data_IF_890932186909
#
_entry.id   IF_890932186909
#
_cell.length_a   1.000
_cell.length_b   1.000
_cell.length_c   1.000
_cell.angle_alpha   90.00
_cell.angle_beta   90.00
_cell.angle_gamma   90.00
#
_symmetry.space_group_name_H-M   'P 1'
#
loop_
_entity.id
_entity.type
_entity.pdbx_description
1 polymer ?
#
# COMPACT_ATOMS: atom_id res chain seq x y z
N UNK A 1 -53.31 15.34 -8.39
CA UNK A 1 -52.04 16.28 -8.47
C UNK A 1 -50.86 16.30 -7.30
N UNK A 2 -50.98 15.32 -6.19
CA UNK A 2 -49.86 15.14 -5.49
C UNK A 2 -48.78 14.40 -5.71
N UNK A 3 -48.78 13.54 -6.79
CA UNK A 3 -47.49 12.87 -7.22
C UNK A 3 -46.42 13.05 -8.28
N UNK A 4 -46.73 14.48 -9.10
CA UNK A 4 -45.69 15.32 -9.66
C UNK A 4 -44.96 16.09 -8.70
N UNK A 5 -45.30 16.03 -7.33
CA UNK A 5 -44.13 17.00 -6.72
C UNK A 5 -42.78 16.18 -6.01
N UNK A 6 -43.08 14.51 -6.02
CA UNK A 6 -42.30 13.15 -5.85
C UNK A 6 -40.90 13.33 -6.61
N UNK A 7 -41.51 13.61 -8.00
CA UNK A 7 -40.74 13.25 -8.77
C UNK A 7 -38.92 13.92 -8.95
N UNK A 8 -39.08 15.10 -8.82
CA UNK A 8 -38.17 16.23 -8.74
C UNK A 8 -37.12 15.77 -7.70
N UNK A 9 -37.34 14.94 -6.53
CA UNK A 9 -37.01 14.56 -5.49
C UNK A 9 -36.43 13.36 -5.46
N UNK A 10 -36.99 12.47 -6.30
CA UNK A 10 -36.64 10.92 -6.55
C UNK A 10 -35.30 11.15 -7.54
N UNK A 11 -35.56 11.73 -8.37
CA UNK A 11 -34.44 11.96 -9.39
C UNK A 11 -32.72 12.50 -9.21
N UNK A 12 -33.12 13.65 -8.33
CA UNK A 12 -31.93 14.60 -7.20
C UNK A 12 -31.48 13.30 -6.00
N UNK A 13 -32.18 12.07 -5.63
CA UNK A 13 -31.75 11.00 -5.23
C UNK A 13 -31.12 10.33 -5.83
N UNK A 14 -31.53 9.65 -6.84
CA UNK A 14 -30.76 9.35 -8.14
C UNK A 14 -30.02 9.63 -8.43
N UNK A 15 -29.71 10.55 -8.67
CA UNK A 15 -28.24 11.43 -8.84
C UNK A 15 -27.24 11.65 -7.99
N UNK A 16 -27.67 11.82 -6.82
CA UNK A 16 -26.73 11.47 -5.89
C UNK A 16 -25.99 10.02 -5.43
N UNK A 17 -26.88 9.31 -6.04
CA UNK A 17 -26.42 7.61 -5.57
C UNK A 17 -26.06 7.32 -6.71
N UNK A 18 -25.52 7.96 -7.94
CA UNK A 18 -24.69 7.60 -8.82
C UNK A 18 -23.10 8.48 -8.89
N UNK A 19 -23.18 9.46 -7.68
CA UNK A 19 -21.32 10.27 -7.24
C UNK A 19 -21.33 9.03 -6.47
N UNK A 20 -21.63 8.22 -5.89
CA UNK A 20 -21.00 7.52 -5.26
C UNK A 20 -19.95 6.71 -6.51
N UNK A 21 -18.67 7.19 -6.49
CA UNK A 21 -17.94 7.25 -6.92
C UNK A 21 -16.81 5.91 -6.59
N UNK A 22 -15.86 5.37 -7.17
CA UNK A 22 -14.64 5.25 -7.07
C UNK A 22 -13.85 5.35 -5.95
N UNK A 23 -14.67 4.74 -4.56
CA UNK A 23 -13.41 5.54 -3.62
C UNK A 23 -11.87 4.58 -3.38
N UNK A 24 -10.42 5.88 -3.96
CA UNK A 24 -9.79 5.26 -3.47
C UNK A 24 -9.50 5.03 -2.14
N UNK A 25 -8.94 3.89 -1.48
CA UNK A 25 -8.88 3.74 0.13
C UNK A 25 -7.28 3.63 0.55
N UNK A 26 -6.80 4.75 1.51
CA UNK A 26 -5.64 3.56 1.78
C UNK A 26 -5.98 3.62 3.72
N UNK A 27 -4.98 2.82 4.13
CA UNK A 27 -4.89 1.73 5.65
C UNK A 27 -3.43 2.44 5.96
N UNK A 28 -3.48 2.47 6.86
CA UNK A 28 -2.14 2.38 7.78
C UNK A 28 -2.27 1.98 9.28
N UNK A 29 -1.91 0.52 9.83
CA UNK A 29 -1.75 0.59 10.96
C UNK A 29 0.00 0.36 11.86
N UNK A 30 0.51 1.08 13.05
CA UNK A 30 1.34 0.43 13.53
C UNK A 30 1.28 0.11 15.23
N UNK A 31 1.94 -1.45 15.19
CA UNK A 31 1.88 -1.57 16.47
C UNK A 31 2.76 -1.01 17.02
N UNK A 32 3.49 -0.66 16.89
CA UNK A 32 4.60 0.10 17.55
C UNK A 32 6.22 1.24 16.84
N UNK A 33 6.74 2.07 17.11
CA UNK A 33 7.13 3.23 16.62
C UNK A 33 8.46 2.20 15.72
N UNK A 34 8.59 2.29 14.79
CA UNK A 34 9.43 1.56 13.48
C UNK A 34 10.81 2.64 13.51
N UNK A 35 10.76 3.59 13.98
CA UNK A 35 12.08 4.40 13.86
C UNK A 35 13.52 3.95 14.18
N UNK A 36 13.37 2.51 15.42
CA UNK A 36 14.30 2.08 15.99
C UNK A 36 15.17 1.11 14.69
N UNK A 37 14.04 0.82 13.71
CA UNK A 37 14.59 -0.43 12.72
C UNK A 37 15.17 -0.05 12.04
N UNK A 38 16.34 -0.31 11.85
CA UNK A 38 17.27 -0.01 10.69
C UNK A 38 17.61 -0.47 9.25
N UNK A 39 18.22 -1.81 9.80
CA UNK A 39 18.47 -2.95 8.91
C UNK A 39 16.59 -3.69 8.36
N UNK A 40 16.56 -3.31 7.08
CA UNK A 40 15.13 -4.05 6.63
C UNK A 40 15.62 -5.08 5.56
N UNK A 41 14.92 -6.38 5.42
CA UNK A 41 14.71 -7.02 4.28
C UNK A 41 13.56 -6.97 3.92
N UNK A 42 13.43 -6.89 2.46
CA UNK A 42 12.18 -6.75 1.23
C UNK A 42 12.28 -8.32 1.02
N UNK A 43 11.39 -9.31 1.23
CA UNK A 43 11.26 -10.57 0.57
C UNK A 43 10.31 -10.17 -0.80
N UNK A 44 11.00 -10.99 -1.81
CA UNK A 44 11.15 -10.54 -2.88
C UNK A 44 9.73 -12.22 -3.17
N UNK A 45 8.81 -11.53 -3.57
CA UNK A 45 7.89 -12.14 -4.48
C UNK A 45 8.47 -13.29 -5.51
N UNK A 46 8.64 -14.50 -6.16
CA UNK A 46 8.53 -15.26 -7.55
C UNK A 46 8.04 -14.48 -8.66
N UNK A 47 6.88 -14.58 -8.93
CA UNK A 47 6.06 -13.50 -9.42
C UNK A 47 6.08 -11.89 -9.83
N UNK A 48 7.46 -11.44 -8.76
CA UNK A 48 7.24 -10.15 -9.33
C UNK A 48 7.60 -9.69 -10.57
N UNK A 49 7.21 -9.01 -11.51
CA UNK A 49 7.53 -9.00 -12.97
C UNK A 49 7.47 -7.32 -12.66
N UNK A 50 6.98 -6.52 -11.86
CA UNK A 50 7.24 -4.69 -11.49
C UNK A 50 8.29 -4.37 -10.57
N UNK A 51 8.99 -5.02 -10.16
CA UNK A 51 10.36 -5.23 -9.16
C UNK A 51 9.84 -4.53 -7.98
N UNK A 52 8.33 -4.80 -6.86
CA UNK A 52 7.81 -3.87 -6.43
C UNK A 52 9.10 -3.97 -4.96
N UNK A 53 9.45 -5.24 -5.13
CA UNK A 53 10.52 -5.60 -3.89
C UNK A 53 11.63 -4.13 -3.88
N UNK A 54 12.01 -4.13 -5.08
CA UNK A 54 13.21 -3.11 -5.77
C UNK A 54 12.89 -1.85 -5.00
N UNK A 55 11.48 -1.47 -5.62
CA UNK A 55 10.94 0.15 -5.49
C UNK A 55 10.77 0.39 -3.42
N UNK A 56 10.09 -0.99 -3.34
CA UNK A 56 10.55 -0.90 -1.29
C UNK A 56 11.51 -0.33 -1.29
N UNK A 57 12.80 -1.47 -1.29
CA UNK A 57 14.04 -1.09 -0.60
C UNK A 57 13.99 0.30 -1.02
N UNK A 58 14.17 0.48 -2.31
CA UNK A 58 14.48 2.09 -2.27
C UNK A 58 13.61 3.40 -1.82
N UNK A 59 12.30 3.05 -1.67
CA UNK A 59 11.30 3.93 -0.75
C UNK A 59 12.03 3.90 1.00
N UNK A 60 12.32 2.87 1.17
CA UNK A 60 12.64 2.87 2.83
C UNK A 60 13.97 3.31 2.72
N UNK A 61 15.01 3.44 1.74
CA UNK A 61 16.31 3.75 1.91
C UNK A 61 16.22 4.95 1.92
N UNK A 62 15.31 5.40 0.96
CA UNK A 62 15.07 7.01 1.08
C UNK A 62 14.28 8.18 2.40
N UNK A 63 13.70 6.97 3.35
CA UNK A 63 13.65 7.02 4.55
C UNK A 63 14.80 6.99 5.83
N UNK A 64 15.80 7.09 5.30
CA UNK A 64 16.97 6.67 5.92
C UNK A 64 17.15 5.51 6.16
N UNK A 65 16.53 3.94 5.98
CA UNK A 65 16.71 3.06 6.30
C UNK A 65 17.71 1.78 5.32
N UNK A 66 18.54 1.01 6.19
CA UNK A 66 19.51 0.17 4.97
C UNK A 66 18.56 -0.92 4.71
N UNK A 67 17.97 -1.10 3.03
CA UNK A 67 17.25 -1.77 3.01
C UNK A 67 17.73 -2.50 1.98
N UNK A 68 17.62 -4.38 2.11
CA UNK A 68 18.00 -4.90 1.11
C UNK A 68 16.71 -5.58 0.62
N UNK A 69 16.74 -6.22 -0.45
CA UNK A 69 15.66 -7.09 -1.34
C UNK A 69 16.26 -8.73 -1.63
N UNK A 70 15.28 -9.45 -1.63
CA UNK A 70 15.90 -10.96 -2.45
C UNK A 70 14.66 -11.94 -1.36
N UNK A 71 14.87 -13.14 -2.27
CA UNK A 71 14.02 -14.40 -1.40
C UNK A 71 14.72 -14.92 -0.21
N UNK A 72 13.38 -15.26 0.44
CA UNK A 72 13.38 -15.32 1.76
C UNK A 72 14.53 -16.42 2.25
N UNK A 73 15.14 -17.16 1.50
CA UNK A 73 16.59 -17.99 2.17
C UNK A 73 17.93 -17.21 1.30
N UNK A 74 17.96 -16.01 1.50
CA UNK A 74 18.70 -15.14 1.04
C UNK A 74 19.06 -14.21 1.90
N UNK A 75 17.99 -14.02 2.77
CA UNK A 75 17.83 -13.57 3.83
C UNK A 75 19.53 -12.62 4.72
N UNK A 76 20.40 -11.56 4.90
CA UNK A 76 20.98 -11.73 5.56
C UNK A 76 20.84 -11.63 7.21
N UNK A 77 21.74 -11.93 8.12
CA UNK A 77 21.80 -12.40 8.95
C UNK A 77 21.84 -10.43 9.86
N UNK A 78 20.90 -10.46 10.95
CA UNK A 78 21.06 -8.69 12.00
C UNK A 78 20.61 -8.19 11.46
N UNK A 79 18.85 -8.51 10.63
CA UNK A 79 18.11 -7.29 10.05
C UNK A 79 17.35 -7.72 11.00
N UNK A 80 16.73 -6.04 11.15
CA UNK A 80 15.48 -6.15 12.43
C UNK A 80 14.26 -6.30 12.42
N UNK A 81 14.06 -6.00 10.50
CA UNK A 81 12.99 -5.98 10.27
C UNK A 81 12.64 -7.22 9.36
N UNK A 82 11.25 -7.92 8.29
CA UNK A 82 11.20 -8.25 7.54
C UNK A 82 9.84 -7.57 7.03
N UNK A 83 9.82 -7.24 5.79
CA UNK A 83 9.09 -6.67 4.63
C UNK A 83 8.41 -7.36 3.63
N UNK A 84 7.24 -7.71 3.95
CA UNK A 84 6.38 -8.64 2.82
C UNK A 84 5.42 -7.93 2.02
N UNK A 85 4.85 -8.54 0.90
CA UNK A 85 4.06 -7.51 0.12
C UNK A 85 3.11 -8.37 -0.38
N UNK A 86 1.72 -8.10 -0.94
CA UNK A 86 0.89 -8.27 -1.55
C UNK A 86 0.26 -7.38 -2.95
N UNK A 87 0.62 -7.54 -4.31
CA UNK A 87 0.01 -6.46 -5.08
C UNK A 87 -0.90 -7.38 -6.28
N UNK A 88 -1.81 -6.20 -6.57
CA UNK A 88 -2.70 -6.77 -7.63
C UNK A 88 -2.66 -5.45 -9.13
N UNK A 89 -2.43 -6.12 -10.46
CA UNK A 89 -2.61 -4.97 -11.27
C UNK A 89 -3.67 -5.68 -12.20
N UNK A 90 -4.34 -4.59 -12.65
CA UNK A 90 -4.57 -4.34 -14.17
C UNK A 90 -4.38 -4.07 -15.56
N UNK A 91 -5.41 -4.11 -16.37
CA UNK A 91 -4.27 -4.22 -17.66
C UNK A 91 -5.69 -3.32 -18.56
N UNK A 92 -5.31 -2.43 -18.97
CA UNK A 92 -6.60 -1.13 -19.65
C UNK A 92 -5.67 -0.40 -20.64
N UNK A 93 -4.95 -0.96 -21.87
CA UNK A 93 -4.25 -0.49 -22.63
C UNK A 93 -2.65 0.01 -22.40
N UNK A 94 -2.31 -0.27 -20.98
CA UNK A 94 -0.95 -0.11 -20.36
C UNK A 94 -1.82 -1.06 -18.39
N UNK A 95 -0.48 -1.66 -18.12
CA UNK A 95 -0.53 -2.55 -16.78
C UNK A 95 -0.73 -0.93 -15.86
N UNK A 96 -1.25 -1.62 -14.68
CA UNK A 96 -1.58 -0.60 -13.32
C UNK A 96 -1.64 -1.05 -12.07
N UNK A 97 -1.43 -0.65 -11.20
CA UNK A 97 -1.55 -1.39 -9.95
C UNK A 97 -2.68 -0.84 -9.31
N UNK A 98 -3.25 -1.48 -8.76
CA UNK A 98 -4.83 -1.22 -8.17
C UNK A 98 -5.03 -1.29 -6.78
N UNK A 99 -4.10 -2.32 -6.47
CA UNK A 99 -4.23 -2.85 -4.93
C UNK A 99 -2.60 -3.23 -4.58
N UNK A 100 -1.97 -2.51 -3.04
CA UNK A 100 -1.05 -2.99 -2.63
C UNK A 100 -1.23 -2.75 -1.12
N UNK A 101 -0.72 -4.17 -0.71
CA UNK A 101 -0.40 -4.23 0.62
C UNK A 101 0.90 -4.26 1.37
N UNK A 102 1.35 -3.84 2.36
CA UNK A 102 2.53 -4.12 2.58
C UNK A 102 2.31 -4.12 4.16
N UNK A 103 3.33 -5.38 4.15
CA UNK A 103 3.48 -5.78 5.99
C UNK A 103 4.84 -5.89 5.78
N UNK A 104 5.15 -5.43 7.75
CA UNK A 104 6.23 -5.10 8.47
C UNK A 104 5.87 -6.05 10.02
N UNK A 105 7.06 -7.09 10.07
CA UNK A 105 7.60 -7.87 11.20
C UNK A 105 8.48 -7.95 11.69
N UNK A 106 8.99 -8.30 12.55
CA UNK A 106 10.50 -8.40 13.97
C UNK A 106 10.61 -9.62 12.98
N UNK A 107 11.97 -9.27 12.75
CA UNK A 107 13.22 -10.22 11.74
C UNK A 107 13.27 -11.57 12.77
N UNK A 108 13.23 -11.11 14.34
CA UNK A 108 13.24 -12.21 15.23
C UNK A 108 11.97 -12.81 15.87
N UNK A 109 11.21 -12.22 16.06
CA UNK A 109 10.10 -12.97 16.77
C UNK A 109 9.01 -12.98 15.98
N UNK A 110 9.09 -12.89 14.49
CA UNK A 110 8.04 -12.75 13.48
C UNK A 110 7.16 -12.55 14.17
N UNK A 111 7.03 -11.20 14.86
CA UNK A 111 5.53 -10.96 15.65
C UNK A 111 5.05 -9.55 14.22
N UNK A 112 3.94 -9.14 13.74
CA UNK A 112 3.60 -8.21 13.22
C UNK A 112 3.79 -6.98 13.98
N UNK A 113 4.45 -5.72 13.18
CA UNK A 113 4.72 -4.62 13.62
C UNK A 113 4.05 -3.45 12.98
N UNK A 114 3.67 -3.88 11.45
CA UNK A 114 2.43 -2.97 10.94
C UNK A 114 2.29 -3.22 9.37
N UNK A 115 1.12 -2.51 9.58
CA UNK A 115 0.41 -2.67 7.89
C UNK A 115 0.23 -2.13 7.20
N UNK A 116 0.19 -1.71 6.01
CA UNK A 116 -0.31 -0.50 5.07
C UNK A 116 -1.20 -0.98 3.96
N UNK A 117 -2.05 -0.79 3.37
CA UNK A 117 -2.90 -0.99 2.21
C UNK A 117 -2.86 0.31 0.97
N UNK A 118 -3.08 0.21 -0.41
CA UNK A 118 -3.51 1.42 -0.68
C UNK A 118 -4.73 0.28 -1.89
N UNK A 119 -5.61 1.05 -2.15
CA UNK A 119 -6.17 0.48 -3.15
C UNK A 119 -7.04 1.73 -4.08
N UNK A 120 -7.17 1.73 -5.53
CA UNK A 120 -7.36 2.55 -6.53
C UNK A 120 -8.32 2.16 -7.44
N UNK A 121 -9.11 2.63 -7.67
CA UNK A 121 -9.78 2.56 -9.26
C UNK A 121 -9.16 2.95 -10.42
N UNK A 122 -9.19 2.52 -11.57
CA UNK A 122 -9.33 2.42 -12.80
C UNK A 122 -8.62 4.04 -13.62
N UNK A 123 -9.52 4.74 -12.93
CA UNK A 123 -9.56 6.04 -13.78
C UNK A 123 -8.39 7.16 -13.67
N UNK A 124 -7.81 7.18 -12.34
CA UNK A 124 -6.79 8.21 -11.85
C UNK A 124 -5.77 7.14 -11.20
N UNK A 125 -4.48 6.43 -11.69
CA UNK A 125 -3.54 5.43 -11.06
C UNK A 125 -2.62 5.90 -10.93
N UNK A 126 -2.18 6.84 -9.74
CA UNK A 126 -0.60 6.83 -9.02
C UNK A 126 0.25 5.87 -9.70
N UNK A 127 1.29 6.19 -9.81
CA UNK A 127 2.28 5.03 -10.00
C UNK A 127 3.17 4.31 -8.67
N UNK A 128 3.31 3.52 -8.87
CA UNK A 128 3.48 2.13 -7.84
C UNK A 128 4.59 2.55 -7.09
N UNK A 129 5.66 3.18 -7.38
CA UNK A 129 6.60 4.20 -6.50
C UNK A 129 5.86 5.02 -5.29
N UNK A 130 4.88 5.77 -6.13
CA UNK A 130 4.19 7.06 -5.24
C UNK A 130 3.48 6.47 -4.18
N UNK A 131 2.30 5.51 -4.82
CA UNK A 131 1.71 4.29 -3.81
C UNK A 131 2.68 3.89 -2.28
N UNK A 132 4.11 3.38 -2.92
CA UNK A 132 5.28 2.64 -1.96
C UNK A 132 5.15 3.62 -0.99
N UNK A 133 5.46 5.01 -1.29
CA UNK A 133 5.79 6.07 -0.93
C UNK A 133 4.99 6.24 0.27
N UNK A 134 3.50 6.31 -0.45
CA UNK A 134 2.41 6.98 0.33
C UNK A 134 2.01 6.35 2.31
N UNK A 135 2.06 4.90 1.46
CA UNK A 135 2.11 3.80 2.87
C UNK A 135 3.13 3.99 3.70
N UNK A 136 4.77 3.53 3.31
CA UNK A 136 5.95 3.66 4.16
C UNK A 136 5.88 4.75 4.94
N UNK A 137 5.82 6.01 4.00
CA UNK A 137 5.87 7.49 5.12
C UNK A 137 5.62 7.35 6.33
N UNK A 138 4.23 7.01 6.65
CA UNK A 138 3.53 7.19 7.93
C UNK A 138 3.78 6.00 9.07
N UNK A 139 4.30 5.06 8.27
CA UNK A 139 4.80 3.85 9.10
C UNK A 139 6.44 4.12 9.78
N UNK A 140 7.28 4.63 8.75
CA UNK A 140 8.57 4.92 9.08
C UNK A 140 9.00 6.11 9.50
N UNK A 141 8.14 7.54 9.71
CA UNK A 141 8.45 8.40 10.11
C UNK A 141 7.41 8.13 11.61
N UNK A 142 8.80 9.70 12.40
CA UNK A 142 7.91 9.44 14.34
C UNK A 142 6.42 9.78 14.24
N UNK A 143 5.90 9.32 14.90
CA UNK A 143 4.56 9.80 15.27
C UNK A 143 4.09 11.46 15.37
N UNK A 144 4.04 12.46 15.06
CA UNK A 144 3.64 13.43 16.36
C UNK A 144 2.52 13.25 17.13
#
# INVERSE_FOLDING_TARGET
MKLLRFVPLLALVAWALLLAGCATGMSTRKATDLTRFKKIYVESLLADNHRIDAQIAAALTALGREATFGVATMRPDGVDAIVSYTDRWEWDFKNYMIEIKIDVRDARTDKPLATGSYYQASLKTKSSEEVIRLILSPLFQPSN
#
